data_IF_652554645539
#
_entry.id   IF_652554645539
#
_cell.length_a   1.000
_cell.length_b   1.000
_cell.length_c   1.000
_cell.angle_alpha   90.00
_cell.angle_beta   90.00
_cell.angle_gamma   90.00
#
_symmetry.space_group_name_H-M   'P 1'
#
loop_
_entity.id
_entity.type
_entity.pdbx_description
1 polymer ?
#
# COMPACT_ATOMS: atom_id res chain seq x y z
N UNK A 1 -5.11 -3.26 4.31
CA UNK A 1 -4.34 -3.42 5.50
C UNK A 1 -3.55 -2.53 5.92
N UNK A 2 -2.50 -2.01 5.46
CA UNK A 2 -1.66 -1.49 5.97
C UNK A 2 -2.42 0.47 6.73
N UNK A 3 -3.20 0.94 5.60
CA UNK A 3 -3.59 1.82 5.85
C UNK A 3 -5.12 1.91 7.16
N UNK A 4 -5.26 0.46 7.32
CA UNK A 4 -6.57 -0.03 8.20
C UNK A 4 -6.15 0.20 9.61
N UNK A 5 -4.82 -0.87 9.58
CA UNK A 5 -3.67 -0.59 10.75
C UNK A 5 -3.25 0.79 11.16
N UNK A 6 -3.00 1.51 10.21
CA UNK A 6 -2.83 3.15 10.79
C UNK A 6 -4.02 4.32 10.63
N UNK A 7 -5.29 3.74 10.76
CA UNK A 7 -6.58 4.41 11.11
C UNK A 7 -7.05 5.36 10.08
N UNK A 8 -7.02 4.52 8.98
CA UNK A 8 -7.19 5.08 8.08
C UNK A 8 -9.04 4.40 7.53
N UNK A 9 -10.11 4.72 7.00
CA UNK A 9 -10.87 3.77 6.73
C UNK A 9 -11.06 3.84 4.90
N UNK A 10 -11.13 2.05 4.97
CA UNK A 10 -10.34 1.76 3.45
C UNK A 10 -12.13 1.78 2.79
N UNK A 11 -12.37 2.76 1.62
CA UNK A 11 -13.56 2.68 1.49
C UNK A 11 -13.94 1.77 0.29
N UNK A 12 -12.77 1.60 -0.99
CA UNK A 12 -13.51 0.45 -1.51
C UNK A 12 -11.86 -0.13 -2.12
N UNK A 13 -12.03 -1.05 -2.43
CA UNK A 13 -10.93 -1.99 -3.41
C UNK A 13 -11.37 -2.95 -4.49
N UNK A 14 -10.87 -2.97 -5.84
CA UNK A 14 -11.31 -3.62 -6.80
C UNK A 14 -10.12 -4.53 -7.37
N UNK A 15 -10.51 -5.14 -7.55
CA UNK A 15 -9.48 -5.97 -9.03
C UNK A 15 -9.71 -5.22 -10.29
N UNK A 16 -8.75 -4.67 -10.99
CA UNK A 16 -8.57 -3.94 -12.53
C UNK A 16 -8.71 -2.42 -12.37
N UNK A 17 -8.62 -1.92 -12.92
CA UNK A 17 -8.88 -0.44 -13.32
C UNK A 17 -10.57 -0.42 -14.08
N UNK A 18 -10.71 1.16 -13.95
CA UNK A 18 -11.75 1.33 -15.44
C UNK A 18 -10.29 1.29 -16.45
N UNK A 19 -11.22 0.90 -17.43
CA UNK A 19 -9.94 0.97 -18.76
C UNK A 19 -10.04 2.35 -19.60
N UNK A 20 -9.92 3.75 -18.21
CA UNK A 20 -9.34 4.66 -19.35
C UNK A 20 -7.76 4.59 -19.87
N UNK A 21 -8.49 4.82 -21.09
CA UNK A 21 -7.61 4.93 -22.63
C UNK A 21 -6.24 5.70 -22.37
N UNK A 22 -6.05 6.24 -21.23
CA UNK A 22 -5.18 7.53 -21.33
C UNK A 22 -4.30 6.83 -19.70
N UNK A 23 -4.36 6.47 -18.83
CA UNK A 23 -4.11 5.81 -17.78
C UNK A 23 -3.05 4.65 -18.25
N UNK A 24 -2.16 4.36 -17.24
CA UNK A 24 -1.43 3.16 -17.07
C UNK A 24 -2.24 2.06 -16.93
N UNK A 25 -2.04 0.76 -17.12
CA UNK A 25 -2.95 -0.26 -17.03
C UNK A 25 -2.63 -0.49 -15.63
N UNK A 26 -3.85 -0.88 -14.81
CA UNK A 26 -3.94 -0.67 -12.92
C UNK A 26 -4.44 -1.94 -13.50
N UNK A 27 -3.33 -2.52 -11.98
CA UNK A 27 -4.24 -4.07 -11.63
C UNK A 27 -5.18 -4.46 -11.00
N UNK A 28 -5.39 -3.18 -10.01
CA UNK A 28 -6.87 -3.05 -9.21
C UNK A 28 -6.24 -1.24 -8.71
N UNK A 29 -7.66 -0.86 -8.00
CA UNK A 29 -8.01 0.39 -7.63
C UNK A 29 -8.05 0.20 -6.13
N UNK A 30 -7.57 1.01 -5.44
CA UNK A 30 -7.49 1.18 -3.42
C UNK A 30 -7.73 2.81 -3.13
N UNK A 31 -9.45 2.46 -2.59
CA UNK A 31 -9.50 4.05 -2.28
C UNK A 31 -9.70 4.11 -0.63
N UNK A 32 -8.72 5.13 0.29
CA UNK A 32 -8.28 4.99 1.27
C UNK A 32 -8.75 6.52 1.46
N UNK A 33 -9.60 7.00 2.63
CA UNK A 33 -10.42 8.00 3.51
C UNK A 33 -9.56 8.30 5.23
N UNK A 34 -8.03 9.32 5.08
CA UNK A 34 -7.19 9.12 5.93
C UNK A 34 -8.41 10.27 6.95
N UNK A 35 -9.18 10.86 6.86
CA UNK A 35 -10.54 11.71 7.30
C UNK A 35 -9.87 13.13 7.31
N UNK A 36 -10.09 13.90 8.21
CA UNK A 36 -9.33 15.33 8.12
C UNK A 36 -7.68 15.17 8.29
N UNK A 37 -7.25 15.58 7.06
CA UNK A 37 -6.04 15.68 6.79
C UNK A 37 -4.81 16.91 7.49
N UNK A 38 -4.04 16.98 7.72
CA UNK A 38 -3.05 17.93 8.06
C UNK A 38 -1.72 17.81 7.15
N UNK A 39 -1.56 18.91 5.80
CA UNK A 39 -1.23 18.78 4.69
C UNK A 39 0.26 18.86 5.52
N UNK A 40 0.46 19.43 6.93
CA UNK A 40 1.84 20.38 7.13
C UNK A 40 2.29 18.92 8.35
N UNK A 41 1.47 18.17 8.39
CA UNK A 41 2.00 17.09 9.28
C UNK A 41 2.99 16.08 8.72
N UNK A 42 4.09 15.17 9.09
CA UNK A 42 4.62 14.41 9.02
C UNK A 42 3.83 13.03 9.44
N UNK A 43 3.47 12.92 10.25
CA UNK A 43 2.74 11.97 10.60
C UNK A 43 2.00 11.85 9.36
N UNK A 44 1.11 12.47 8.81
CA UNK A 44 0.22 12.07 7.49
C UNK A 44 1.12 11.36 6.51
N UNK A 45 2.11 12.24 6.08
CA UNK A 45 3.01 11.35 4.75
C UNK A 45 3.42 10.57 4.84
N UNK A 46 4.02 9.86 6.45
CA UNK A 46 4.59 8.60 6.63
C UNK A 46 3.32 7.78 6.79
N UNK A 47 2.16 7.87 7.08
CA UNK A 47 1.33 6.97 6.56
C UNK A 47 0.76 6.68 5.27
N UNK A 48 0.43 7.78 4.72
CA UNK A 48 0.48 7.64 2.85
C UNK A 48 1.62 6.97 2.09
N UNK A 49 3.35 7.30 2.55
CA UNK A 49 4.22 6.56 2.09
C UNK A 49 4.04 5.26 2.32
N UNK A 50 4.36 4.57 3.57
CA UNK A 50 3.71 3.09 4.16
C UNK A 50 2.61 2.42 3.10
N UNK A 51 1.30 3.20 3.33
CA UNK A 51 0.34 2.81 2.56
C UNK A 51 0.72 2.16 1.15
N UNK A 52 1.42 3.37 0.40
CA UNK A 52 1.51 3.38 -1.19
C UNK A 52 2.59 1.81 -1.19
N UNK A 53 3.94 1.94 -0.46
CA UNK A 53 4.64 0.73 -0.34
C UNK A 53 4.23 -0.77 -0.17
N UNK A 54 3.03 -0.51 0.59
CA UNK A 54 2.14 -2.15 1.40
C UNK A 54 2.20 -2.79 0.14
N UNK A 55 1.79 -2.25 -0.99
CA UNK A 55 1.20 -3.14 -2.46
C UNK A 55 2.77 -4.24 -2.53
N UNK A 56 4.05 -3.37 -3.25
CA UNK A 56 4.93 -3.80 -3.63
C UNK A 56 5.36 -4.68 -2.45
N UNK A 57 5.45 -4.64 -1.00
CA UNK A 57 5.89 -5.06 -0.26
C UNK A 57 4.99 -6.65 0.34
N UNK A 58 4.02 -6.60 -0.19
CA UNK A 58 2.95 -7.95 -0.27
C UNK A 58 3.39 -8.65 -1.21
N UNK A 59 3.97 -8.10 -2.50
CA UNK A 59 4.11 -9.12 -3.96
C UNK A 59 5.48 -9.48 -3.74
N UNK A 60 6.30 -8.52 -3.24
CA UNK A 60 7.70 -9.07 -2.85
C UNK A 60 7.51 -10.76 -2.04
N UNK A 61 6.92 -10.53 -0.97
CA UNK A 61 6.71 -11.31 0.21
C UNK A 61 6.14 -12.77 -0.81
N UNK A 62 5.02 -12.70 -1.10
CA UNK A 62 4.09 -13.46 -2.13
C UNK A 62 5.00 -14.08 -3.38
N UNK A 63 5.98 -13.45 -4.03
CA UNK A 63 7.14 -14.15 -4.83
C UNK A 63 8.21 -14.67 -4.45
N UNK A 64 8.47 -14.32 -3.38
CA UNK A 64 9.50 -14.93 -2.98
C UNK A 64 10.84 -14.17 -3.11
N UNK A 65 10.75 -12.94 -4.22
CA UNK A 65 12.24 -12.04 -5.01
C UNK A 65 12.13 -10.73 -4.63
N UNK A 66 13.07 -10.78 -3.95
CA UNK A 66 13.59 -9.39 -3.61
C UNK A 66 14.37 -8.46 -4.81
N UNK A 67 13.27 -8.28 -5.52
CA UNK A 67 12.96 -6.59 -6.50
C UNK A 67 13.01 -6.08 -5.94
N UNK A 68 14.06 -4.99 -6.68
CA UNK A 68 14.05 -3.39 -6.10
C UNK A 68 12.55 -2.65 -6.79
N UNK A 69 11.70 -2.07 -5.98
CA UNK A 69 11.06 -0.80 -6.52
C UNK A 69 11.22 -0.05 -7.29
N UNK A 70 11.78 0.51 -7.56
CA UNK A 70 12.51 1.52 -8.69
C UNK A 70 12.93 0.95 -9.83
N UNK A 71 13.25 -0.55 -9.74
CA UNK A 71 13.68 -1.45 -11.15
C UNK A 71 12.68 -2.84 -11.79
N UNK A 72 11.40 -2.98 -10.88
CA UNK A 72 10.39 -3.61 -11.21
C UNK A 72 9.01 -2.78 -11.75
N UNK A 73 9.21 -3.27 -12.62
CA UNK A 73 7.87 -1.70 -13.67
C UNK A 73 6.76 -2.02 -13.26
N UNK A 74 6.30 -3.22 -12.56
CA UNK A 74 4.70 -2.92 -12.14
C UNK A 74 5.02 -2.19 -10.64
N UNK A 75 5.71 -2.45 -9.92
CA UNK A 75 6.24 -1.27 -8.27
C UNK A 75 6.68 0.74 -8.42
N UNK A 76 7.27 0.86 -10.35
CA UNK A 76 7.76 2.04 -10.51
C UNK A 76 6.78 3.00 -9.85
N UNK A 77 5.59 3.14 -10.56
CA UNK A 77 4.28 3.93 -9.56
C UNK A 77 4.52 4.38 -8.33
N UNK A 78 4.62 3.19 -7.61
CA UNK A 78 4.08 3.20 -5.91
C UNK A 78 5.69 4.13 -5.34
N UNK A 79 6.59 3.49 -6.14
CA UNK A 79 8.24 4.07 -5.51
C UNK A 79 7.74 5.36 -6.06
N UNK A 80 7.50 5.95 -7.59
CA UNK A 80 7.89 7.13 -7.88
C UNK A 80 6.78 8.02 -7.09
N UNK A 81 5.91 7.73 -6.94
CA UNK A 81 4.68 8.17 -5.28
C UNK A 81 5.05 8.80 -4.31
N UNK A 82 5.73 7.70 -3.94
CA UNK A 82 6.18 7.50 -2.00
C UNK A 82 7.63 8.52 -2.37
N UNK A 83 8.18 8.85 -3.27
CA UNK A 83 9.49 9.36 -3.62
C UNK A 83 9.07 10.87 -3.71
N UNK A 84 8.10 11.36 -3.92
CA UNK A 84 7.39 12.96 -4.46
C UNK A 84 6.93 13.05 -3.26
N UNK A 85 6.23 12.23 -2.33
CA UNK A 85 5.90 12.75 -0.81
C UNK A 85 6.66 12.65 0.30
N UNK A 86 7.94 12.21 -0.12
CA UNK A 86 8.91 12.35 0.67
C UNK A 86 9.71 13.23 0.65
N UNK A 87 9.73 13.96 -0.57
CA UNK A 87 10.68 15.17 -0.75
C UNK A 87 10.45 16.10 0.69
N UNK A 88 9.41 16.60 0.97
CA UNK A 88 9.22 17.57 2.73
C UNK A 88 9.97 16.56 3.43
N UNK A 89 10.10 15.36 3.46
CA UNK A 89 10.35 14.61 4.88
C UNK A 89 11.63 15.13 4.84
N UNK A 90 12.40 14.36 3.38
CA UNK A 90 13.93 14.23 3.79
C UNK A 90 14.23 15.05 2.28
N UNK A 91 15.24 15.55 2.43
CA UNK A 91 15.84 17.02 1.32
C UNK A 91 16.42 15.90 0.37
N UNK A 92 17.61 15.34 1.02
CA UNK A 92 18.54 14.48 0.59
C UNK A 92 18.04 13.40 -0.54
N UNK A 93 18.33 13.51 -1.78
CA UNK A 93 17.96 12.26 -2.93
C UNK A 93 18.56 11.15 -2.34
N UNK A 94 19.49 10.54 -1.91
CA UNK A 94 20.19 9.70 -1.26
C UNK A 94 19.48 9.34 -0.53
N UNK A 95 19.58 9.87 0.55
CA UNK A 95 18.82 9.95 2.34
C UNK A 95 17.35 9.00 2.26
N UNK A 96 16.86 9.92 1.05
CA UNK A 96 15.30 9.40 1.06
C UNK A 96 14.46 7.98 -0.02
N UNK A 97 16.07 7.95 -0.68
CA UNK A 97 15.99 6.31 -1.14
C UNK A 97 16.61 4.82 -0.17
N UNK A 98 17.29 5.51 0.64
CA UNK A 98 17.33 4.78 2.14
C UNK A 98 16.12 4.35 3.11
N UNK A 99 15.85 5.63 2.88
CA UNK A 99 14.67 5.97 3.87
C UNK A 99 13.12 5.15 2.86
N UNK A 100 13.28 4.69 1.98
CA UNK A 100 12.17 4.20 1.35
C UNK A 100 12.86 2.77 1.42
N UNK A 101 13.81 2.76 1.14
CA UNK A 101 14.17 0.84 1.24
C UNK A 101 14.08 0.28 2.64
N UNK A 102 14.07 1.08 3.63
CA UNK A 102 14.11 1.03 5.15
C UNK A 102 12.30 0.88 5.20
N UNK A 103 11.70 1.17 4.51
CA UNK A 103 10.10 1.03 4.97
C UNK A 103 9.53 -0.09 4.22
N UNK A 104 10.28 -0.13 2.84
CA UNK A 104 10.00 -1.51 2.14
C UNK A 104 10.18 -3.04 3.05
N UNK A 105 11.64 -2.96 3.49
CA UNK A 105 12.29 -3.92 4.44
C UNK A 105 11.34 -4.31 5.85
N UNK A 106 10.94 -2.77 6.32
CA UNK A 106 9.98 -2.83 7.64
C UNK A 106 9.10 -3.50 7.37
N UNK A 107 8.18 -3.06 6.25
CA UNK A 107 6.56 -3.73 5.91
C UNK A 107 6.81 -4.83 4.77
N UNK A 108 7.65 -5.66 4.30
CA UNK A 108 8.06 -6.41 4.18
C UNK A 108 7.96 -7.31 5.50
N UNK A 109 8.68 -7.46 6.87
CA UNK A 109 9.09 -8.15 7.48
C UNK A 109 7.91 -8.23 8.98
N UNK A 110 7.04 -6.96 8.48
CA UNK A 110 5.89 -7.11 9.07
C UNK A 110 4.51 -7.69 8.24
N UNK A 111 4.34 -7.25 7.51
CA UNK A 111 3.41 -8.27 6.23
C UNK A 111 3.84 -9.76 6.91
N UNK A 112 4.84 -10.50 6.99
CA UNK A 112 5.75 -11.67 7.01
C UNK A 112 4.66 -12.28 8.17
N UNK A 113 4.98 -11.60 9.38
CA UNK A 113 4.02 -11.92 10.37
C UNK A 113 2.16 -12.52 10.57
N UNK A 114 2.65 -13.77 10.71
CA UNK A 114 1.23 -14.93 10.38
C UNK A 114 0.12 -13.87 10.73
N UNK A 115 -0.62 -13.02 11.88
CA UNK A 115 -1.21 -12.45 11.87
C UNK A 115 -1.48 -11.40 10.46
N UNK A 116 -0.58 -10.76 10.30
CA UNK A 116 -0.36 -9.45 9.02
C UNK A 116 -1.15 -10.49 7.45
N UNK A 117 0.10 -11.31 8.08
CA UNK A 117 -0.09 -12.25 5.90
C UNK A 117 -1.93 -12.79 5.61
N UNK A 118 -2.32 -13.56 7.31
CA UNK A 118 -3.69 -13.76 7.08
C UNK A 118 -4.86 -13.25 6.92
N UNK A 119 -4.64 -11.21 7.09
CA UNK A 119 -5.65 -10.17 6.98
C UNK A 119 -4.96 -10.45 5.38
N UNK A 120 -3.87 -10.50 4.78
CA UNK A 120 -3.63 -9.76 3.30
C UNK A 120 -4.53 -11.13 2.55
N UNK A 121 -4.15 -12.46 2.74
CA UNK A 121 -4.49 -13.39 2.21
C UNK A 121 -6.52 -13.44 2.41
N UNK A 122 -6.61 -13.23 3.65
CA UNK A 122 -8.45 -13.14 3.57
C UNK A 122 -8.79 -11.95 2.47
N UNK A 123 -8.69 -10.65 2.65
CA UNK A 123 -8.76 -9.43 1.90
C UNK A 123 -8.16 -10.25 0.28
N UNK A 124 -7.93 -10.73 -0.31
CA UNK A 124 -7.26 -11.44 -1.30
C UNK A 124 -8.36 -12.91 -1.59
N UNK A 125 -8.49 -13.58 -1.04
CA UNK A 125 -9.70 -14.49 -1.63
C UNK A 125 -11.30 -13.97 -1.66
N UNK A 126 -11.47 -12.69 -0.56
CA UNK A 126 -12.96 -12.13 -0.36
C UNK A 126 -12.58 -11.34 -2.06
N UNK A 127 -11.42 -10.57 -2.49
CA UNK A 127 -11.34 -9.86 -3.96
C UNK A 127 -11.85 -10.55 -5.05
N UNK A 128 -11.15 -12.65 -5.13
CA UNK A 128 -11.12 -13.07 -6.16
C UNK A 128 -12.86 -13.67 -5.96
N UNK A 129 -13.14 -13.54 -4.90
CA UNK A 129 -14.57 -14.08 -4.75
C UNK A 129 -15.65 -12.72 -5.97
N UNK A 130 -15.48 -11.59 -5.22
CA UNK A 130 -15.98 -10.66 -5.27
C UNK A 130 -15.62 -9.68 -6.49
N UNK A 131 -14.47 -9.38 -6.79
CA UNK A 131 -13.37 -8.43 -7.65
C UNK A 131 -13.78 -7.06 -7.21
N UNK A 132 -14.67 -6.62 -6.37
CA UNK A 132 -14.97 -5.10 -5.52
C UNK A 132 -15.21 -5.32 -4.22
N UNK A 133 -15.14 -5.13 -2.78
CA UNK A 133 -15.04 -5.07 -1.73
C UNK A 133 -15.50 -3.57 -1.23
N UNK A 134 -16.70 -3.47 -0.80
CA UNK A 134 -16.79 -1.93 -0.06
C UNK A 134 -16.06 -1.86 1.67
N UNK A 135 -16.54 -0.67 1.48
CA UNK A 135 -15.92 -0.61 3.09
C UNK A 135 -16.26 -1.32 4.28
N UNK A 136 -17.50 -1.49 4.01
CA UNK A 136 -18.18 -2.56 5.20
C UNK A 136 -17.30 -3.99 5.58
N UNK A 137 -17.44 -4.56 4.42
CA UNK A 137 -16.74 -5.75 4.06
C UNK A 137 -15.65 -5.91 3.66
N UNK A 138 -14.62 -5.12 3.99
CA UNK A 138 -13.39 -4.83 4.20
C UNK A 138 -13.41 -4.76 5.46
N UNK A 139 -13.77 -3.63 6.65
CA UNK A 139 -13.84 -3.59 8.13
C UNK A 139 -13.73 -4.94 8.59
N UNK A 140 -14.93 -5.78 8.38
CA UNK A 140 -15.47 -6.86 8.57
C UNK A 140 -14.39 -7.77 8.54
N UNK A 141 -13.76 -7.86 7.09
CA UNK A 141 -12.36 -8.27 7.01
C UNK A 141 -11.55 -8.79 7.87
N UNK A 142 -11.23 -7.25 7.92
CA UNK A 142 -9.97 -6.84 8.72
C UNK A 142 -9.93 -6.70 10.25
N UNK A 143 -11.16 -6.47 10.81
CA UNK A 143 -11.00 -6.10 12.56
C UNK A 143 -10.99 -7.66 12.89
N UNK A 144 -10.84 -8.72 12.47
CA UNK A 144 -10.77 -10.03 13.00
C UNK A 144 -9.34 -9.92 13.23
N UNK A 145 -8.74 -9.59 12.58
CA UNK A 145 -7.05 -9.72 12.31
C UNK A 145 -6.09 -8.73 12.66
N UNK A 146 -6.24 -7.11 13.46
CA UNK A 146 -5.76 -6.12 13.15
C UNK A 146 -6.65 -5.38 14.70
#
# INVERSE_FOLDING_TARGET
MIGYALGATIESIQLGGEADEWLPERFGDCRINWGRVDASSDWQRQREILTILAGPAAEMLYCGENLHPAAFAPWQHDWQLAWQISKSLVRDPIGRTHALESCVLWLHNRLGTQPCWAAVAAVADELLAHEYLDQEQLADTLSFWI
#
